data_IF_501652544993
#
_entry.id   IF_501652544993
#
_cell.length_a   1.000
_cell.length_b   1.000
_cell.length_c   1.000
_cell.angle_alpha   90.00
_cell.angle_beta   90.00
_cell.angle_gamma   90.00
#
_symmetry.space_group_name_H-M   'P 1'
#
loop_
_entity.id
_entity.type
_entity.pdbx_description
1 polymer ?
#
# COMPACT_ATOMS: atom_id res chain seq x y z
N UNK A 1 -8.85 -6.26 -7.13
CA UNK A 1 -8.24 -5.04 -7.80
C UNK A 1 -8.75 -4.43 -9.46
N UNK A 2 -9.80 -5.71 -9.95
CA UNK A 2 -11.34 -5.10 -10.83
C UNK A 2 -12.01 -4.06 -10.11
N UNK A 3 -12.62 -4.64 -8.90
CA UNK A 3 -14.02 -3.78 -7.91
C UNK A 3 -13.45 -2.31 -7.48
N UNK A 4 -12.09 -2.13 -7.37
CA UNK A 4 -11.59 -0.63 -6.44
C UNK A 4 -11.27 0.05 -7.77
N UNK A 5 -11.33 -0.29 -8.93
CA UNK A 5 -10.45 1.00 -9.83
C UNK A 5 -9.31 1.84 -10.17
N UNK A 6 -8.40 0.86 -8.97
CA UNK A 6 -6.97 1.42 -9.09
C UNK A 6 -6.24 0.68 -9.90
N UNK A 7 -5.41 0.54 -10.71
CA UNK A 7 -4.41 -0.18 -11.60
C UNK A 7 -4.11 -1.26 -10.86
N UNK A 8 -4.34 -2.21 -11.49
CA UNK A 8 -3.46 -3.44 -10.95
C UNK A 8 -1.91 -3.57 -10.94
N UNK A 9 -1.31 -2.81 -11.63
CA UNK A 9 0.51 -2.19 -11.84
C UNK A 9 0.54 -1.38 -10.48
N UNK A 10 -0.12 -0.64 -10.00
CA UNK A 10 -0.02 0.29 -8.93
C UNK A 10 -0.10 -0.28 -7.65
N UNK A 11 -0.98 -1.06 -7.26
CA UNK A 11 -1.15 -1.94 -5.77
C UNK A 11 -0.39 -2.91 -5.81
N UNK A 12 0.29 -3.78 -6.93
CA UNK A 12 1.45 -4.62 -7.17
C UNK A 12 3.00 -4.76 -6.97
N UNK A 13 3.08 -2.76 -7.38
CA UNK A 13 3.94 -2.49 -7.11
C UNK A 13 4.41 -1.50 -6.20
N UNK A 14 3.21 -0.94 -5.01
CA UNK A 14 3.22 -0.38 -4.00
C UNK A 14 3.76 -2.02 -3.33
N UNK A 15 2.96 -3.12 -3.33
CA UNK A 15 3.24 -4.08 -2.54
C UNK A 15 4.25 -5.13 -2.33
N UNK A 16 5.10 -4.85 -3.99
CA UNK A 16 6.40 -5.33 -3.82
C UNK A 16 7.72 -3.98 -3.02
N UNK A 17 7.04 -2.50 -3.18
CA UNK A 17 7.99 -1.83 -2.60
C UNK A 17 7.79 -1.72 -1.06
N UNK A 18 6.25 -1.64 -0.92
CA UNK A 18 6.41 -1.48 1.03
C UNK A 18 6.54 -2.46 1.54
N UNK A 19 6.98 -3.97 1.15
CA UNK A 19 7.16 -5.18 1.64
C UNK A 19 8.55 -5.53 1.56
N UNK A 20 9.42 -4.86 0.94
CA UNK A 20 11.13 -5.32 0.35
C UNK A 20 10.96 -6.18 -0.68
N UNK A 21 9.78 -6.46 -1.46
CA UNK A 21 9.92 -8.12 -2.53
C UNK A 21 9.07 -9.23 -1.59
N UNK A 22 8.35 -8.61 -0.60
CA UNK A 22 7.92 -10.13 0.31
C UNK A 22 9.07 -10.40 1.46
N UNK A 23 9.70 -10.06 1.26
CA UNK A 23 10.84 -10.24 2.46
C UNK A 23 10.88 -9.59 3.60
N UNK A 24 10.26 -8.41 3.83
CA UNK A 24 9.89 -8.11 5.38
C UNK A 24 9.39 -8.85 5.94
N UNK A 25 9.60 -8.36 7.32
CA UNK A 25 9.13 -9.24 8.79
C UNK A 25 7.93 -9.86 8.66
N UNK A 26 6.66 -7.93 8.49
CA UNK A 26 5.54 -7.74 8.21
C UNK A 26 4.78 -8.84 7.31
N UNK A 27 5.56 -9.00 6.19
CA UNK A 27 4.75 -9.59 5.15
C UNK A 27 4.91 -10.98 5.19
N UNK A 28 6.24 -11.70 5.68
CA UNK A 28 6.43 -12.90 6.09
C UNK A 28 5.42 -13.25 7.56
N UNK A 29 5.75 -12.59 8.70
CA UNK A 29 5.01 -13.32 9.88
C UNK A 29 3.17 -12.67 10.19
N UNK A 30 3.35 -11.49 9.28
CA UNK A 30 1.65 -11.08 9.58
C UNK A 30 1.12 -11.03 7.98
N UNK A 31 1.20 -11.19 6.91
CA UNK A 31 0.72 -11.04 5.90
C UNK A 31 0.68 -10.40 5.26
N UNK A 32 1.27 -9.19 5.76
CA UNK A 32 1.26 -7.56 5.96
C UNK A 32 2.02 -6.68 5.28
N UNK A 33 2.04 -6.51 3.98
CA UNK A 33 2.57 -6.35 2.51
C UNK A 33 2.53 -4.83 2.49
N UNK A 34 2.21 -4.15 3.40
CA UNK A 34 1.61 -2.51 3.25
C UNK A 34 2.18 -1.92 4.95
N UNK A 35 2.65 -2.46 5.61
CA UNK A 35 3.27 -1.76 6.95
C UNK A 35 1.54 -0.99 7.45
N UNK A 36 0.38 -2.16 7.15
CA UNK A 36 -0.72 -1.19 7.87
C UNK A 36 -0.50 -1.47 9.50
N UNK A 37 -0.75 -0.13 9.88
CA UNK A 37 -0.57 0.16 11.45
C UNK A 37 -2.01 -0.23 11.88
N UNK A 38 -2.15 -0.28 13.36
CA UNK A 38 -3.63 -0.43 14.39
C UNK A 38 -3.85 0.91 14.75
N UNK A 39 -5.26 0.92 13.60
CA UNK A 39 -5.56 2.35 13.67
C UNK A 39 -6.59 1.89 14.76
N UNK A 40 -7.37 3.15 15.24
CA UNK A 40 -8.64 2.84 16.29
C UNK A 40 -9.94 2.36 15.45
N UNK A 41 -10.23 1.39 16.32
CA UNK A 41 -11.54 0.53 15.94
C UNK A 41 -10.62 -1.20 15.15
N UNK A 42 -9.73 -1.14 14.92
CA UNK A 42 -9.10 -2.41 14.33
C UNK A 42 -9.38 -3.80 15.64
N UNK A 43 -9.90 -4.28 15.27
CA UNK A 43 -10.35 -5.56 16.15
C UNK A 43 -9.99 -7.10 15.53
N UNK A 44 -9.07 -7.08 14.41
CA UNK A 44 -8.26 -8.19 14.08
C UNK A 44 -7.01 -8.50 14.92
N UNK A 45 -6.61 -9.50 14.06
CA UNK A 45 -4.94 -9.98 14.34
C UNK A 45 -4.13 -9.29 14.10
N UNK A 46 -3.10 -8.73 15.34
CA UNK A 46 -1.79 -7.85 15.58
C UNK A 46 -0.37 -8.87 15.56
N UNK A 47 0.73 -7.89 15.15
CA UNK A 47 1.78 -8.26 15.57
C UNK A 47 2.37 -7.46 16.34
N UNK A 48 3.17 -7.21 17.31
CA UNK A 48 4.11 -6.22 17.82
C UNK A 48 5.18 -6.03 16.88
N UNK A 49 5.79 -4.60 16.35
CA UNK A 49 7.19 -4.91 15.52
C UNK A 49 7.58 -3.31 15.29
N UNK A 50 9.05 -3.04 15.74
CA UNK A 50 9.71 -2.16 15.83
C UNK A 50 10.17 -1.32 14.74
N UNK A 51 9.67 -0.08 14.33
CA UNK A 51 9.13 0.69 12.64
C UNK A 51 9.73 1.91 13.10
N UNK A 52 9.01 3.18 12.98
CA UNK A 52 9.18 4.40 13.35
C UNK A 52 9.18 4.50 14.66
N UNK A 53 8.79 3.57 15.85
CA UNK A 53 8.83 3.92 17.03
C UNK A 53 9.04 2.48 17.64
N UNK A 54 8.90 2.30 18.79
CA UNK A 54 9.12 0.69 19.40
C UNK A 54 7.93 0.21 20.08
N UNK A 55 7.60 -1.35 19.59
CA UNK A 55 6.42 -1.45 20.49
C UNK A 55 5.07 -1.43 19.25
N UNK A 56 4.92 -1.18 18.28
CA UNK A 56 4.00 -0.71 17.51
C UNK A 56 3.56 -1.42 17.23
N UNK A 57 1.83 -1.38 16.97
CA UNK A 57 1.37 -2.51 16.38
C UNK A 57 0.63 -2.41 14.90
N UNK A 58 0.77 -3.50 14.47
CA UNK A 58 0.23 -4.06 13.14
C UNK A 58 -0.34 -4.59 12.60
N UNK A 59 -1.17 -4.51 11.94
CA UNK A 59 -2.61 -5.93 11.42
C UNK A 59 -1.71 -6.77 10.89
N UNK A 60 -2.15 -7.75 11.53
CA UNK A 60 -2.16 -9.30 10.93
C UNK A 60 -3.11 -9.95 10.41
N UNK A 61 -2.99 -10.90 9.07
CA UNK A 61 -3.85 -10.99 8.42
C UNK A 61 -3.92 -12.89 8.20
N UNK A 62 -4.52 -13.37 7.42
CA UNK A 62 -4.86 -14.95 7.50
C UNK A 62 -4.09 -14.93 6.01
N UNK A 63 -3.85 -14.27 5.31
CA UNK A 63 -3.15 -14.42 3.90
C UNK A 63 -3.23 -12.83 3.23
N UNK A 64 -2.25 -12.68 2.44
CA UNK A 64 -1.77 -11.83 1.54
C UNK A 64 -2.79 -10.99 0.93
N UNK A 65 -3.71 -11.89 1.00
CA UNK A 65 -4.86 -10.88 -0.24
C UNK A 65 -5.96 -10.30 0.75
N UNK A 66 -6.08 -10.25 1.48
CA UNK A 66 -6.30 -9.84 3.02
C UNK A 66 -6.25 -8.10 2.87
N UNK A 67 -4.35 -8.03 3.08
CA UNK A 67 -3.77 -7.00 3.05
C UNK A 67 -3.97 -5.98 1.69
N UNK A 68 -3.89 -6.68 1.22
CA UNK A 68 -3.87 -5.86 -0.42
C UNK A 68 -5.40 -4.90 -0.26
N UNK A 69 -6.52 -6.11 -0.38
CA UNK A 69 -7.91 -5.45 -0.21
C UNK A 69 -8.10 -4.08 0.79
N UNK A 70 -7.34 -4.52 1.91
CA UNK A 70 -7.33 -3.46 2.90
C UNK A 70 -6.52 -2.63 3.01
N UNK A 71 -5.56 -2.48 1.92
CA UNK A 71 -4.91 -0.63 0.91
C UNK A 71 -5.44 -0.53 0.08
N UNK A 72 -6.02 -1.37 -0.85
CA UNK A 72 -6.65 -0.99 -1.57
C UNK A 72 -8.27 -0.04 -0.90
N UNK A 73 -9.00 -0.65 0.08
CA UNK A 73 -9.90 0.32 1.03
C UNK A 73 -9.07 1.58 1.83
N UNK A 74 -8.08 1.84 2.00
CA UNK A 74 -7.35 2.98 2.50
C UNK A 74 -7.23 3.90 1.43
N UNK A 75 -6.75 3.71 0.38
CA UNK A 75 -7.13 4.49 -0.70
C UNK A 75 -8.07 5.13 -1.69
N UNK A 76 -9.21 4.03 -1.60
CA UNK A 76 -11.01 4.36 -1.74
C UNK A 76 -11.48 5.56 -0.72
N UNK A 77 -11.39 4.90 0.26
CA UNK A 77 -12.17 5.58 1.57
C UNK A 77 -11.79 6.77 2.38
N UNK A 78 -10.20 7.44 1.47
CA UNK A 78 -9.73 8.56 2.12
C UNK A 78 -9.51 9.76 1.14
N UNK A 79 -10.10 11.17 1.44
CA UNK A 79 -10.58 11.87 0.75
C UNK A 79 -9.48 12.66 -0.06
N UNK A 80 -8.37 12.04 0.20
CA UNK A 80 -7.14 13.17 0.08
C UNK A 80 -6.58 12.11 -1.58
N UNK A 81 -7.35 11.02 -1.74
CA UNK A 81 -7.02 10.42 -3.56
C UNK A 81 -7.94 9.69 -4.13
N UNK A 82 -9.09 11.17 -3.94
CA UNK A 82 -10.26 10.82 -4.94
C UNK A 82 -9.59 11.25 -6.43
N UNK A 83 -9.07 12.27 -6.70
CA UNK A 83 -8.50 12.73 -7.81
C UNK A 83 -7.71 11.52 -8.44
N UNK A 84 -7.55 10.74 -8.09
CA UNK A 84 -6.53 9.66 -8.64
C UNK A 84 -7.58 8.45 -9.16
N UNK A 85 -8.54 8.67 -8.68
CA UNK A 85 -9.99 7.54 -9.48
C UNK A 85 -10.18 8.63 -10.77
N UNK A 86 -10.32 9.84 -10.73
CA UNK A 86 -10.48 10.21 -12.50
C UNK A 86 -9.54 10.13 -13.16
N UNK A 87 -8.45 9.45 -13.13
CA UNK A 87 -7.43 8.97 -13.89
C UNK A 87 -8.08 7.92 -14.77
N UNK A 88 -7.75 7.84 -16.05
CA UNK A 88 -7.73 6.48 -16.61
C UNK A 88 -7.03 5.39 -16.09
N UNK A 89 -7.48 3.89 -16.05
CA UNK A 89 -7.70 3.04 -14.72
C UNK A 89 -5.36 2.62 -15.92
N UNK A 90 -5.51 2.83 -17.00
CA UNK A 90 -4.14 2.64 -17.60
C UNK A 90 -2.88 3.42 -17.28
N UNK A 91 -3.51 4.83 -16.77
CA UNK A 91 -2.25 6.13 -16.42
C UNK A 91 -1.79 5.45 -15.02
N UNK A 92 -0.94 4.83 -15.02
CA UNK A 92 0.16 4.74 -14.27
C UNK A 92 0.78 5.24 -13.31
N UNK A 93 1.17 6.57 -14.31
CA UNK A 93 2.48 7.37 -14.36
C UNK A 93 1.57 8.49 -13.59
N UNK A 94 0.09 8.91 -13.90
CA UNK A 94 -0.63 9.74 -13.35
C UNK A 94 -0.64 9.51 -11.88
N UNK A 95 -1.11 8.10 -12.07
CA UNK A 95 -1.52 7.25 -10.24
C UNK A 95 0.16 7.38 -9.25
N UNK A 96 0.89 6.73 -9.72
CA UNK A 96 2.38 7.36 -9.11
C UNK A 96 2.68 8.87 -8.68
N UNK A 97 2.59 10.08 -9.58
CA UNK A 97 2.58 10.94 -8.87
C UNK A 97 1.63 11.58 -8.15
N UNK A 98 0.26 11.21 -8.68
CA UNK A 98 -0.81 11.69 -7.53
C UNK A 98 -0.85 10.86 -6.32
N UNK A 99 -0.09 9.82 -6.19
CA UNK A 99 -0.37 9.10 -5.25
C UNK A 99 0.69 10.31 -3.98
N UNK A 100 1.83 10.49 -4.60
CA UNK A 100 3.14 11.33 -4.11
C UNK A 100 2.62 12.72 -3.92
N UNK A 101 1.88 13.50 -5.11
CA UNK A 101 1.35 14.57 -4.32
C UNK A 101 0.11 15.12 -3.40
N UNK A 102 -0.53 13.34 -3.35
CA UNK A 102 -1.73 13.36 -2.37
C UNK A 102 -1.00 13.02 -0.58
N UNK A 103 0.54 12.84 -1.06
CA UNK A 103 1.05 12.60 0.39
C UNK A 103 1.16 11.36 0.78
N UNK A 104 1.34 10.66 0.01
CA UNK A 104 1.15 8.65 0.34
C UNK A 104 2.18 8.29 0.49
N UNK A 105 3.70 8.95 0.58
CA UNK A 105 4.96 9.16 1.26
C UNK A 105 5.30 9.73 0.62
N UNK A 106 6.61 9.95 2.00
CA UNK A 106 7.80 11.33 2.20
C UNK A 106 8.91 11.34 1.80
N UNK A 107 9.52 10.48 0.98
CA UNK A 107 10.07 10.11 0.03
C UNK A 107 9.94 10.90 -1.56
N UNK A 108 10.92 11.40 -1.73
CA UNK A 108 10.37 12.53 -3.07
C UNK A 108 10.78 11.50 -4.16
N UNK A 109 11.37 10.64 -4.24
CA UNK A 109 11.47 9.85 -5.16
C UNK A 109 10.35 9.00 -6.12
N UNK A 110 9.43 8.91 -4.74
CA UNK A 110 8.42 7.49 -4.34
C UNK A 110 7.52 7.42 -5.96
N UNK A 111 7.33 8.49 -6.58
CA UNK A 111 6.63 8.35 -7.63
C UNK A 111 7.51 7.50 -9.11
N UNK A 112 9.11 7.84 -9.21
CA UNK A 112 9.80 7.39 -9.83
C UNK A 112 10.60 6.18 -9.95
N UNK A 113 10.41 5.51 -8.44
CA UNK A 113 10.17 4.44 -8.02
C UNK A 113 9.71 3.37 -7.85
N UNK A 114 8.11 4.00 -7.82
CA UNK A 114 7.11 3.38 -8.37
C UNK A 114 6.31 3.14 -9.74
N UNK A 115 6.86 4.24 -10.75
CA UNK A 115 6.87 3.94 -12.16
C UNK A 115 8.47 3.02 -12.88
N UNK A 116 9.15 2.97 -11.80
CA UNK A 116 10.66 2.55 -12.56
C UNK A 116 10.32 0.65 -12.30
N UNK A 117 9.42 0.50 -11.29
CA UNK A 117 9.44 -0.97 -10.93
C UNK A 117 7.78 -1.42 -11.59
N UNK A 118 7.06 -0.51 -11.74
CA UNK A 118 6.31 -1.36 -12.50
C UNK A 118 6.16 -1.64 -14.42
N UNK A 119 7.52 -1.07 -14.41
CA UNK A 119 8.09 -1.49 -15.80
C UNK A 119 9.18 -2.33 -16.22
N UNK A 120 8.72 -2.94 -14.92
CA UNK A 120 10.41 -4.03 -14.54
C UNK A 120 9.17 -5.46 -14.33
N UNK A 121 7.95 -5.11 -14.43
CA UNK A 121 6.96 -6.46 -13.62
C UNK A 121 6.41 -6.95 -15.30
#
# INVERSE_FOLDING_TARGET
MRFYRIPASITLAQGVLESGYGEGTLAKKANNHFGIKCHKGWKGKSITHDDDEKDECFRSYKNPLKSYRDHSLFLVDRDRYKDLFELKRKDYKGWARGLKAAGYATDPKYAEKLISLIRKI
#
